data_IF_373699172966
#
_entry.id   IF_373699172966
#
_cell.length_a   1.000
_cell.length_b   1.000
_cell.length_c   1.000
_cell.angle_alpha   90.00
_cell.angle_beta   90.00
_cell.angle_gamma   90.00
#
_symmetry.space_group_name_H-M   'P 1'
#
loop_
_entity.id
_entity.type
_entity.pdbx_description
1 polymer ?
#
# COMPACT_ATOMS: atom_id res chain seq x y z
N UNK A 1 9.85 46.23 15.53
CA UNK A 1 9.12 45.55 16.52
C UNK A 1 8.10 45.39 15.23
N UNK A 2 7.65 46.31 13.34
CA UNK A 2 6.49 45.54 12.71
C UNK A 2 7.25 43.91 12.20
N UNK A 3 8.46 43.41 11.95
CA UNK A 3 8.52 42.55 11.38
C UNK A 3 7.94 41.00 12.05
N UNK A 4 8.32 40.97 13.53
CA UNK A 4 7.30 40.11 14.23
C UNK A 4 5.75 39.67 14.31
N UNK A 5 5.23 40.74 14.09
CA UNK A 5 4.01 40.56 14.17
C UNK A 5 3.33 40.16 12.58
N UNK A 6 4.22 40.62 11.67
CA UNK A 6 4.18 39.98 10.33
C UNK A 6 4.58 38.63 10.43
N UNK A 7 5.39 38.31 10.81
CA UNK A 7 6.01 36.52 10.84
C UNK A 7 4.98 35.83 11.25
N UNK A 8 4.50 36.25 12.78
CA UNK A 8 3.36 35.53 13.71
C UNK A 8 1.88 35.08 13.09
N UNK A 9 1.33 36.55 11.52
CA UNK A 9 0.55 36.41 11.10
C UNK A 9 0.48 35.57 10.53
N UNK A 10 2.07 35.26 9.18
CA UNK A 10 2.33 34.35 8.22
C UNK A 10 2.35 33.21 9.19
N UNK A 11 2.58 32.70 10.46
CA UNK A 11 2.49 31.56 10.65
C UNK A 11 0.96 30.90 10.92
N UNK A 12 -0.12 31.97 11.14
CA UNK A 12 -1.33 31.70 11.55
C UNK A 12 -2.18 31.48 10.56
N UNK A 13 -1.61 31.98 9.35
CA UNK A 13 -2.13 32.26 8.02
C UNK A 13 -1.90 30.77 7.46
N UNK A 14 -0.41 29.88 7.45
CA UNK A 14 -0.20 29.04 7.39
C UNK A 14 -0.70 27.69 7.81
N UNK A 15 -0.97 27.62 8.88
CA UNK A 15 -1.84 26.92 9.98
C UNK A 15 -3.67 27.04 9.73
N UNK A 16 -3.82 28.22 9.31
CA UNK A 16 -5.08 28.34 8.70
C UNK A 16 -5.52 27.50 7.44
N UNK A 17 -4.67 27.98 6.73
CA UNK A 17 -4.55 27.19 4.83
C UNK A 17 -4.61 25.66 4.94
N UNK A 18 -3.60 25.11 5.86
CA UNK A 18 -3.63 23.86 6.57
C UNK A 18 -5.18 22.83 6.99
N UNK A 19 -5.42 23.79 7.78
CA UNK A 19 -7.26 23.18 8.59
C UNK A 19 -7.92 23.51 7.52
N UNK A 20 -7.66 24.91 6.52
CA UNK A 20 -8.87 24.76 5.39
C UNK A 20 -8.60 24.00 4.47
N UNK A 21 -7.50 23.66 4.19
CA UNK A 21 -7.41 22.39 3.26
C UNK A 21 -7.82 20.97 3.61
N UNK A 22 -7.61 20.58 5.14
CA UNK A 22 -8.22 19.25 5.48
C UNK A 22 -9.23 19.08 5.52
N UNK A 23 -10.18 20.63 5.67
CA UNK A 23 -11.20 20.86 5.86
C UNK A 23 -12.26 20.64 4.81
N UNK A 24 -11.84 21.43 3.66
CA UNK A 24 -12.16 21.35 2.30
C UNK A 24 -11.87 19.70 1.83
N UNK A 25 -10.95 18.83 1.96
CA UNK A 25 -10.99 18.02 1.83
C UNK A 25 -11.50 16.75 2.65
N UNK A 26 -11.47 17.09 3.96
CA UNK A 26 -13.36 16.31 4.63
C UNK A 26 -14.48 16.39 4.14
N UNK A 27 -14.55 17.86 3.71
CA UNK A 27 -15.97 18.29 2.79
C UNK A 27 -16.37 17.72 1.38
N UNK A 28 -15.22 17.92 0.93
CA UNK A 28 -14.97 16.80 -0.43
C UNK A 28 -15.67 15.42 -0.54
N UNK A 29 -14.64 14.71 0.76
CA UNK A 29 -14.85 13.12 0.78
C UNK A 29 -16.23 13.16 1.02
N UNK A 30 -17.22 14.28 2.18
CA UNK A 30 -17.96 13.93 2.54
C UNK A 30 -19.02 14.23 1.45
N UNK A 31 -18.95 14.90 0.98
CA UNK A 31 -19.85 15.06 -0.72
C UNK A 31 -19.70 14.13 -1.62
N UNK A 32 -18.67 13.19 -1.89
CA UNK A 32 -18.66 12.28 -2.44
C UNK A 32 -19.31 10.76 -1.97
N UNK A 33 -19.18 11.03 -0.47
CA UNK A 33 -19.96 9.82 0.31
C UNK A 33 -21.50 10.23 0.32
N UNK A 34 -22.03 11.84 0.49
CA UNK A 34 -23.14 11.76 0.25
C UNK A 34 -23.86 11.60 -0.68
N UNK A 35 -23.36 12.36 -2.25
CA UNK A 35 -23.35 11.14 -3.42
C UNK A 35 -23.73 10.35 -3.87
N UNK A 36 -22.86 9.34 -3.21
CA UNK A 36 -23.02 8.09 -3.14
C UNK A 36 -23.71 7.42 -2.69
N UNK A 37 -25.62 7.32 -3.04
CA UNK A 37 -26.36 6.96 -2.14
C UNK A 37 -26.49 5.62 -2.99
N UNK A 38 -25.20 5.04 -3.55
CA UNK A 38 -24.50 3.74 -4.12
C UNK A 38 -23.81 3.09 -3.14
N UNK A 39 -24.72 1.89 -2.58
CA UNK A 39 -23.96 1.03 -1.39
C UNK A 39 -22.60 0.26 -2.09
N UNK A 40 -22.30 0.33 -3.08
CA UNK A 40 -21.29 -0.65 -4.15
C UNK A 40 -20.40 0.35 -4.36
N UNK A 41 -20.55 1.65 -4.38
CA UNK A 41 -19.14 2.83 -4.65
C UNK A 41 -18.42 2.95 -3.05
N UNK A 42 -19.88 3.08 -2.16
CA UNK A 42 -18.72 2.95 -0.90
C UNK A 42 -17.87 1.64 -0.24
N UNK A 43 -18.62 0.47 -0.50
CA UNK A 43 -17.95 -0.87 -0.94
C UNK A 43 -16.45 -0.89 -1.53
N UNK A 44 -16.26 -0.42 -2.50
CA UNK A 44 -14.86 0.01 -3.40
C UNK A 44 -14.26 0.74 -2.85
N UNK A 45 -14.47 2.00 -2.01
CA UNK A 45 -13.91 2.96 -1.75
C UNK A 45 -13.64 2.21 -0.57
N UNK A 46 -14.19 1.65 0.33
CA UNK A 46 -13.96 1.18 1.77
C UNK A 46 -12.88 -0.16 1.55
N UNK A 47 -12.74 -0.70 0.67
CA UNK A 47 -11.85 -2.25 -0.05
C UNK A 47 -11.00 -1.61 -0.31
N UNK A 48 -10.87 -0.72 -1.36
CA UNK A 48 -9.31 0.09 -1.45
C UNK A 48 -8.55 0.65 -1.13
N UNK A 49 -9.00 1.33 0.20
CA UNK A 49 -8.59 2.07 1.30
C UNK A 49 -8.26 1.27 2.34
N UNK A 50 -8.98 0.16 2.67
CA UNK A 50 -7.96 -1.51 3.17
C UNK A 50 -6.94 -1.86 2.50
N UNK A 51 -7.32 -1.50 1.50
CA UNK A 51 -5.85 -2.34 0.45
C UNK A 51 -4.65 -1.54 0.50
N UNK A 52 -5.09 -0.14 0.73
CA UNK A 52 -4.40 0.47 0.84
C UNK A 52 -3.19 0.77 1.94
N UNK A 53 -3.94 -0.07 3.19
CA UNK A 53 -2.66 -0.36 4.18
C UNK A 53 -1.96 -1.97 4.03
N UNK A 54 -1.77 -2.30 2.77
CA UNK A 54 -1.34 -4.06 2.71
C UNK A 54 0.15 -4.40 3.08
N UNK A 55 0.37 -5.24 4.70
CA UNK A 55 0.84 -5.71 4.93
C UNK A 55 1.42 -7.10 4.09
N UNK A 56 0.21 -7.44 3.30
CA UNK A 56 0.45 -9.11 2.11
C UNK A 56 1.71 -8.82 1.41
N UNK A 57 2.06 -7.60 0.70
CA UNK A 57 2.64 -7.22 0.35
C UNK A 57 4.33 -7.76 0.88
N UNK A 58 4.23 -6.89 1.94
CA UNK A 58 5.38 -6.19 2.84
C UNK A 58 5.70 -7.96 3.46
N UNK A 59 4.96 -8.74 3.78
CA UNK A 59 5.09 -10.04 4.20
C UNK A 59 5.40 -10.74 3.28
N UNK A 60 5.28 -10.96 1.97
CA UNK A 60 5.69 -12.18 1.19
C UNK A 60 7.44 -11.08 0.68
N UNK A 61 7.47 -10.29 0.56
CA UNK A 61 8.78 -9.71 0.29
C UNK A 61 9.65 -10.36 1.33
N UNK A 62 9.26 -9.92 2.55
CA UNK A 62 10.40 -10.65 4.10
C UNK A 62 10.28 -12.24 3.26
N UNK A 63 9.30 -12.80 3.32
CA UNK A 63 9.59 -14.45 3.08
C UNK A 63 9.98 -14.89 2.17
N UNK A 64 9.92 -14.30 1.07
CA UNK A 64 11.14 -14.73 0.29
C UNK A 64 12.83 -14.09 -0.05
N UNK A 65 13.05 -13.20 0.97
CA UNK A 65 13.98 -13.06 1.09
C UNK A 65 14.72 -13.25 2.03
N UNK A 66 15.00 -13.82 2.84
CA UNK A 66 15.07 -14.51 3.91
C UNK A 66 15.96 -15.96 3.38
N UNK A 67 15.37 -16.76 2.17
CA UNK A 67 16.25 -18.00 1.66
C UNK A 67 17.27 -16.75 0.70
N UNK A 68 17.02 -15.83 0.33
CA UNK A 68 18.02 -15.21 -0.50
C UNK A 68 19.29 -14.70 0.36
N UNK A 69 18.67 -13.99 1.58
CA UNK A 69 19.75 -13.76 2.11
C UNK A 69 20.63 -14.66 3.04
N UNK A 70 19.93 -16.12 3.15
CA UNK A 70 20.85 -17.43 4.40
C UNK A 70 21.58 -17.78 3.13
N UNK A 71 21.44 -17.66 2.05
CA UNK A 71 22.07 -18.35 0.69
C UNK A 71 23.38 -17.59 0.96
N UNK A 72 23.82 -16.56 1.37
CA UNK A 72 25.27 -15.88 1.44
C UNK A 72 26.06 -16.35 2.89
N UNK A 73 25.40 -16.69 3.93
CA UNK A 73 25.77 -17.46 5.24
C UNK A 73 26.15 -18.65 5.03
N UNK A 74 27.14 -18.75 4.93
CA UNK A 74 28.24 -20.66 4.53
C UNK A 74 27.49 -21.55 5.92
N UNK A 75 26.96 -21.24 6.73
CA UNK A 75 26.15 -21.89 7.99
C UNK A 75 25.01 -22.51 7.89
N UNK A 76 24.22 -21.38 7.03
CA UNK A 76 22.81 -21.21 6.88
C UNK A 76 22.39 -22.19 5.54
N UNK A 77 23.55 -22.40 4.29
CA UNK A 77 22.89 -22.96 3.48
C UNK A 77 22.44 -23.82 3.24
N UNK A 78 22.38 -24.87 4.45
CA UNK A 78 22.50 -26.47 4.27
C UNK A 78 20.96 -26.42 4.49
N UNK A 79 20.33 -25.45 5.33
CA UNK A 79 18.58 -25.26 5.73
C UNK A 79 17.67 -24.89 4.83
N UNK A 80 18.68 -23.97 3.60
CA UNK A 80 17.88 -23.57 2.59
C UNK A 80 17.81 -24.62 1.69
N UNK A 81 18.85 -25.51 1.32
CA UNK A 81 19.05 -26.73 0.58
C UNK A 81 17.76 -27.48 0.81
N UNK A 82 17.93 -27.73 2.30
CA UNK A 82 16.93 -29.19 2.66
C UNK A 82 15.08 -28.01 2.92
N UNK A 83 15.02 -27.23 2.84
CA UNK A 83 13.70 -25.97 2.58
C UNK A 83 13.50 -26.20 1.30
N UNK A 84 13.81 -26.01 0.10
CA UNK A 84 13.90 -26.35 -1.24
C UNK A 84 13.37 -27.77 -1.58
N UNK A 85 14.14 -28.82 -0.87
CA UNK A 85 13.74 -30.37 -0.87
C UNK A 85 12.26 -30.47 -0.35
N UNK A 86 11.88 -30.04 0.76
CA UNK A 86 10.72 -30.20 1.10
C UNK A 86 9.72 -29.18 0.45
N UNK A 87 10.10 -28.43 -0.31
CA UNK A 87 9.05 -28.16 -0.82
C UNK A 87 8.76 -28.62 -2.31
N UNK A 88 9.55 -29.42 -2.66
CA UNK A 88 9.37 -30.62 -3.73
C UNK A 88 8.58 -31.76 -3.24
N UNK A 89 8.70 -31.56 -2.27
CA UNK A 89 7.71 -32.92 -1.12
C UNK A 89 5.88 -32.62 -1.54
N UNK A 90 5.51 -31.46 -1.50
CA UNK A 90 4.93 -30.67 -1.46
C UNK A 90 3.85 -31.13 -2.26
N UNK A 91 2.29 -31.63 -1.91
CA UNK A 91 1.65 -31.79 -3.09
C UNK A 91 1.29 -30.07 -4.24
N UNK A 92 0.84 -30.92 -5.11
CA UNK A 92 1.05 -29.63 -6.32
C UNK A 92 0.16 -29.12 -6.59
N UNK A 93 -1.05 -29.00 -5.67
CA UNK A 93 -2.18 -27.77 -5.54
C UNK A 93 -1.49 -26.88 -5.30
N UNK A 94 -1.33 -27.39 -3.78
CA UNK A 94 -0.46 -26.39 -2.77
C UNK A 94 0.58 -25.20 -2.95
N UNK A 95 1.57 -25.52 -4.18
CA UNK A 95 2.06 -25.20 -4.78
C UNK A 95 1.72 -23.82 -5.29
N UNK A 96 0.67 -24.23 -6.55
CA UNK A 96 -0.10 -23.41 -7.23
C UNK A 96 -0.79 -22.85 -6.56
N UNK A 97 -1.13 -22.70 -5.17
CA UNK A 97 -2.14 -22.07 -4.50
C UNK A 97 -0.72 -21.11 -3.63
N UNK A 98 0.14 -21.03 -3.16
CA UNK A 98 1.29 -20.99 -2.62
C UNK A 98 1.50 -19.14 -4.35
N UNK A 99 1.61 -20.14 -5.11
CA UNK A 99 2.29 -19.22 -6.02
C UNK A 99 1.17 -17.89 -6.28
N UNK A 100 -0.33 -18.20 -6.58
CA UNK A 100 -0.91 -17.66 -7.14
C UNK A 100 -1.50 -16.25 -6.33
N UNK A 101 -1.19 -16.94 -4.64
CA UNK A 101 -1.34 -15.89 -3.76
C UNK A 101 -0.05 -14.75 -3.44
N UNK A 102 0.91 -15.58 -3.67
CA UNK A 102 2.31 -14.51 -4.32
C UNK A 102 2.13 -13.34 -5.37
N UNK A 103 1.67 -14.09 -6.37
CA UNK A 103 1.34 -13.51 -7.76
C UNK A 103 0.06 -12.12 -7.51
N UNK A 104 -1.05 -12.72 -6.63
CA UNK A 104 -1.77 -11.83 -6.16
C UNK A 104 -1.88 -10.39 -5.42
N UNK A 105 -0.31 -10.65 -4.53
CA UNK A 105 0.08 -9.78 -3.72
C UNK A 105 0.76 -8.84 -4.11
N UNK A 106 1.76 -9.08 -5.45
CA UNK A 106 2.66 -8.19 -6.44
C UNK A 106 1.85 -7.39 -7.21
N UNK A 107 0.75 -7.92 -8.12
CA UNK A 107 -0.30 -7.60 -8.79
C UNK A 107 -0.90 -5.98 -8.85
N UNK A 108 -1.52 -6.31 -7.65
CA UNK A 108 -2.20 -4.75 -6.63
C UNK A 108 -1.17 -3.65 -7.04
N UNK A 109 0.18 -3.76 -7.25
CA UNK A 109 0.96 -2.53 -7.56
C UNK A 109 0.84 -1.76 -8.76
N UNK A 110 0.14 -2.15 -9.78
CA UNK A 110 0.46 -1.30 -11.17
C UNK A 110 -1.04 -1.02 -11.36
N UNK A 111 -1.50 0.32 -11.73
CA UNK A 111 -1.80 1.26 -13.01
C UNK A 111 -1.45 2.70 -12.21
N UNK A 112 -0.46 2.98 -12.88
CA UNK A 112 -0.04 4.55 -12.73
C UNK A 112 -1.45 5.11 -13.45
N UNK A 113 -1.69 6.11 -12.85
CA UNK A 113 -3.59 6.59 -13.41
C UNK A 113 -3.12 7.06 -15.13
N UNK A 114 -3.42 6.19 -15.84
CA UNK A 114 -3.68 6.47 -16.95
C UNK A 114 -4.26 7.30 -17.46
N UNK A 115 -5.73 7.51 -16.56
CA UNK A 115 -6.89 8.70 -16.71
C UNK A 115 -6.14 9.86 -17.09
N UNK A 116 -5.13 10.31 -16.12
CA UNK A 116 -4.00 10.90 -16.36
C UNK A 116 -3.46 11.86 -17.82
N UNK A 117 -2.38 10.86 -18.34
CA UNK A 117 -2.61 10.27 -20.01
C UNK A 117 -3.09 11.18 -20.90
N UNK A 118 -4.29 10.69 -20.75
CA UNK A 118 -5.30 11.00 -21.94
C UNK A 118 -6.11 12.33 -21.76
N UNK A 119 -5.63 13.63 -20.89
CA UNK A 119 -5.73 14.39 -20.60
C UNK A 119 -4.76 15.63 -21.44
N UNK A 120 -4.03 15.33 -21.83
CA UNK A 120 -2.97 16.07 -22.82
C UNK A 120 -2.80 15.84 -24.22
#
# INVERSE_FOLDING_TARGET
>A
MKWLIELLGLGGDIVKARTDLKRAKIEAETKAVLNAGDREGAWENMAAKNAANSWVDEFWTVILSIPLVMAFIPQLQEFVMLGFISLEEVPEWYRWSVLAAISFAFARKKLPDLASWRRK
#
